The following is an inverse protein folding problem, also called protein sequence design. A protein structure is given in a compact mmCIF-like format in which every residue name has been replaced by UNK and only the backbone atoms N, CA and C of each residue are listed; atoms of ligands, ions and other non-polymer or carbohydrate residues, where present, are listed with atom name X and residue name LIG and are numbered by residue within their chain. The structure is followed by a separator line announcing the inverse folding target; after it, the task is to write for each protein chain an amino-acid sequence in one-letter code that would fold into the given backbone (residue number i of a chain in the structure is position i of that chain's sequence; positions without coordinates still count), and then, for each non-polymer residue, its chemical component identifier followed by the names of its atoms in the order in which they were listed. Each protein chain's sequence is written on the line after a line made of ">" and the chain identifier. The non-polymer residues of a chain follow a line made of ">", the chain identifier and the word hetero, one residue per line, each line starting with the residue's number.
data_IF_889212793265
#
_entry.id   IF_889212793265
#
_cell.length_a   1.000
_cell.length_b   1.000
_cell.length_c   1.000
_cell.angle_alpha   90.00
_cell.angle_beta   90.00
_cell.angle_gamma   90.00
#
_symmetry.space_group_name_H-M   'P 1'
#
loop_
_entity.id
_entity.type
_entity.pdbx_description
1 polymer ?
#
# COMPACT_ATOMS: atom_id res chain seq x y z
N UNK A 1 0.10 8.06 7.95
CA UNK A 1 -0.94 7.06 8.47
C UNK A 1 -0.21 5.92 7.60
N UNK A 2 0.14 5.90 6.19
CA UNK A 2 0.70 4.64 5.67
C UNK A 2 1.96 4.10 6.57
N UNK A 3 2.71 5.07 6.59
CA UNK A 3 4.46 4.29 7.13
C UNK A 3 3.81 3.79 8.45
N UNK A 4 2.91 3.96 9.44
CA UNK A 4 2.73 3.11 10.91
C UNK A 4 3.11 1.54 10.49
N UNK A 5 2.88 1.51 9.08
CA UNK A 5 2.57 -0.13 8.68
C UNK A 5 3.96 -0.31 7.81
N UNK A 6 3.61 0.35 7.06
CA UNK A 6 5.18 0.18 5.87
C UNK A 6 6.11 1.00 5.99
N UNK A 7 6.57 1.40 6.92
CA UNK A 7 7.76 1.79 8.01
C UNK A 7 8.35 0.32 8.48
N UNK A 8 7.80 -0.35 9.38
CA UNK A 8 8.42 -1.33 9.93
C UNK A 8 7.91 -2.59 9.62
N UNK A 9 7.03 -2.65 8.69
CA UNK A 9 6.22 -3.83 8.33
C UNK A 9 5.55 -4.87 9.24
N UNK A 10 4.82 -3.88 9.74
CA UNK A 10 3.96 -4.34 10.64
C UNK A 10 2.53 -4.65 10.42
N UNK A 11 2.07 -5.89 11.33
CA UNK A 11 1.08 -7.00 10.85
C UNK A 11 1.65 -7.74 8.94
N UNK A 12 2.85 -7.66 8.89
CA UNK A 12 3.18 -7.84 7.61
C UNK A 12 2.91 -7.38 6.36
N UNK A 13 2.93 -6.26 6.42
CA UNK A 13 2.84 -4.98 5.67
C UNK A 13 4.28 -5.27 4.80
N UNK A 14 4.21 -4.97 3.75
CA UNK A 14 5.58 -4.88 2.48
C UNK A 14 6.07 -3.43 3.14
N UNK A 15 7.39 -3.50 3.76
CA UNK A 15 8.44 -2.41 3.73
C UNK A 15 8.90 -1.49 2.70
N UNK A 16 8.68 -0.19 2.92
CA UNK A 16 9.65 0.46 2.00
C UNK A 16 10.64 0.53 1.49
N UNK A 17 10.65 -0.87 1.01
CA UNK A 17 12.04 -1.49 0.49
C UNK A 17 12.31 -2.36 -1.22
N UNK A 18 12.89 -1.99 -1.96
CA UNK A 18 12.32 -2.42 -3.31
C UNK A 18 12.14 -3.83 -3.57
N UNK A 19 13.01 -4.45 -2.63
CA UNK A 19 12.95 -6.37 -2.31
C UNK A 19 11.61 -6.77 -2.15
N UNK A 20 10.44 -5.70 -1.21
CA UNK A 20 9.53 -6.43 -0.63
C UNK A 20 8.17 -5.88 -1.82
N UNK A 21 8.85 -5.22 -2.98
CA UNK A 21 8.25 -4.62 -3.81
C UNK A 21 8.05 -5.23 -5.27
N UNK A 22 9.22 -5.68 -5.80
CA UNK A 22 9.28 -6.33 -6.62
C UNK A 22 7.72 -7.19 -7.24
N UNK A 23 7.77 -8.25 -6.81
CA UNK A 23 6.39 -8.78 -7.17
C UNK A 23 5.08 -8.43 -7.26
N UNK A 24 4.95 -6.71 -6.46
CA UNK A 24 3.91 -6.25 -6.14
C UNK A 24 4.08 -5.13 -7.47
N UNK A 25 4.64 -4.25 -8.09
CA UNK A 25 5.25 -3.70 -9.06
C UNK A 25 4.34 -4.59 -10.07
N UNK A 26 4.86 -5.64 -10.78
CA UNK A 26 4.29 -6.53 -11.81
C UNK A 26 2.60 -6.63 -12.14
N UNK A 27 2.07 -6.51 -10.98
CA UNK A 27 0.64 -6.35 -10.85
C UNK A 27 0.18 -4.75 -11.92
N UNK A 28 1.13 -3.95 -11.71
CA UNK A 28 0.36 -2.20 -11.87
C UNK A 28 -0.17 -1.32 -10.75
N UNK A 29 0.37 -0.64 -11.10
CA UNK A 29 -0.13 1.06 -10.33
C UNK A 29 -1.82 0.85 -10.15
N UNK A 30 -2.25 0.72 -10.91
CA UNK A 30 -3.86 0.45 -10.46
C UNK A 30 -4.30 -0.30 -9.27
N UNK A 31 -3.93 -1.45 -10.04
CA UNK A 31 -3.68 -2.96 -9.27
C UNK A 31 -3.90 -2.66 -8.01
N UNK A 32 -2.32 -1.68 -7.28
CA UNK A 32 -2.18 -1.61 -6.18
C UNK A 32 -3.31 -0.40 -5.71
N UNK A 33 -3.42 0.18 -5.78
CA UNK A 33 -4.16 1.84 -5.74
C UNK A 33 -5.47 0.92 -5.71
N UNK A 34 -6.32 0.07 -6.19
CA UNK A 34 -7.13 -0.23 -5.87
C UNK A 34 -7.42 -1.05 -4.76
N UNK A 35 -6.34 -2.00 -4.37
CA UNK A 35 -6.12 -2.45 -3.05
C UNK A 35 -6.20 -1.85 -2.11
N UNK A 36 -5.40 -0.84 -2.20
CA UNK A 36 -5.37 0.24 -1.14
C UNK A 36 -6.89 0.88 -0.44
N UNK A 37 -7.34 1.48 -1.55
CA UNK A 37 -8.83 1.89 -1.18
C UNK A 37 -9.86 1.23 -0.92
N UNK A 38 -9.99 -0.39 -1.48
CA UNK A 38 -11.07 -1.14 -1.06
C UNK A 38 -10.54 -1.91 0.23
N UNK A 39 -9.15 -2.19 0.69
CA UNK A 39 -8.23 -3.24 1.13
C UNK A 39 -8.39 -4.43 0.86
N UNK A 40 -7.52 -5.10 1.24
CA UNK A 40 -7.38 -6.31 0.61
C UNK A 40 -6.16 -7.11 1.64
N UNK A 41 -6.78 -8.11 1.84
CA UNK A 41 -6.35 -9.59 2.29
C UNK A 41 -5.52 -10.36 1.70
N UNK A 42 -4.20 -10.15 1.82
CA UNK A 42 -3.06 -10.31 1.31
C UNK A 42 -2.64 -12.09 2.01
N UNK A 43 -1.37 -12.78 1.12
CA UNK A 43 -0.92 -14.16 1.83
C UNK A 43 -0.21 -13.74 3.00
N UNK A 44 0.64 -12.38 3.17
CA UNK A 44 1.51 -12.11 4.14
C UNK A 44 0.97 -10.92 5.22
N UNK A 45 -0.30 -10.58 4.87
CA UNK A 45 -0.83 -9.72 5.49
C UNK A 45 -2.47 -8.84 5.52
N UNK A 46 -3.07 -8.03 6.37
CA UNK A 46 -4.37 -7.46 5.70
C UNK A 46 -3.91 -5.57 5.80
N UNK A 47 -4.52 -5.94 4.28
CA UNK A 47 -4.31 -3.87 4.55
C UNK A 47 -5.80 -3.27 5.06
N UNK A 48 -6.35 -2.56 5.69
CA UNK A 48 -7.58 -1.85 5.61
C UNK A 48 -7.91 -0.98 4.74
N UNK A 49 -9.23 -0.65 4.48
CA UNK A 49 -9.63 -0.18 3.51
C UNK A 49 -8.63 1.57 3.45
N UNK A 50 -8.17 2.59 2.22
CA UNK A 50 -7.98 3.26 2.85
C UNK A 50 -6.76 3.82 3.57
N UNK A 51 -6.21 2.63 3.97
CA UNK A 51 -5.08 2.64 5.56
C UNK A 51 -5.83 2.36 6.90
N UNK A 52 -7.37 2.68 6.66
CA UNK A 52 -7.75 2.54 7.95
C UNK A 52 -8.38 4.21 7.91
N UNK A 53 -8.25 4.87 7.28
CA UNK A 53 -8.45 6.43 6.89
C UNK A 53 -9.85 6.45 6.16
N UNK A 54 -10.92 6.29 6.29
CA UNK A 54 -13.10 6.71 5.76
C UNK A 54 -12.47 7.78 5.59
N UNK A 55 -12.28 8.85 5.73
CA UNK A 55 -11.58 10.02 5.79
C UNK A 55 -10.57 11.00 4.30
N UNK A 56 -9.76 9.42 3.91
CA UNK A 56 -9.43 10.23 2.24
C UNK A 56 -10.26 9.96 1.24
N UNK A 57 -9.98 10.98 0.13
CA UNK A 57 -10.54 10.55 -1.18
C UNK A 57 -9.72 9.50 -1.90
N UNK A 58 -10.35 9.08 -2.66
CA UNK A 58 -9.66 7.99 -3.45
C UNK A 58 -8.46 8.81 -4.43
N UNK A 59 -8.30 9.81 -5.16
CA UNK A 59 -7.49 10.44 -4.92
C UNK A 59 -6.31 10.81 -4.26
N UNK A 60 -6.07 10.70 -2.94
CA UNK A 60 -5.21 11.27 -1.97
C UNK A 60 -4.76 9.72 -1.33
N UNK A 61 -5.61 8.52 -1.60
CA UNK A 61 -5.08 7.23 -1.39
C UNK A 61 -3.92 7.26 -2.97
N UNK A 62 -4.32 7.18 -3.80
CA UNK A 62 -3.69 6.94 -5.34
C UNK A 62 -2.37 7.98 -4.99
N UNK A 63 -2.48 9.24 -4.45
CA UNK A 63 -1.19 10.10 -4.52
C UNK A 63 -0.29 9.07 -3.59
N UNK A 64 -0.67 8.47 -2.55
CA UNK A 64 0.20 8.22 -1.36
C UNK A 64 0.99 6.71 -1.94
N UNK A 65 0.05 5.97 -2.85
CA UNK A 65 0.49 4.76 -2.97
C UNK A 65 1.79 5.42 -4.23
N UNK A 66 1.45 6.29 -5.20
CA UNK A 66 2.58 6.77 -6.06
C UNK A 66 3.82 7.05 -5.16
N UNK A 67 3.37 8.03 -4.64
CA UNK A 67 4.62 8.40 -3.25
C UNK A 67 5.24 7.34 -3.01
N UNK A 68 4.77 6.03 -3.03
CA UNK A 68 5.52 4.48 -1.97
C UNK A 68 6.56 4.46 -2.67
N UNK A 69 5.45 3.83 -4.28
CA UNK A 69 6.23 3.58 -5.66
C UNK A 69 7.42 4.53 -5.61
N UNK A 70 7.58 5.53 -5.83
CA UNK A 70 8.54 6.46 -6.59
C UNK A 70 10.07 6.09 -5.41
N UNK A 71 9.97 5.39 -4.42
CA UNK A 71 10.82 5.15 -3.58
C UNK A 71 12.33 4.14 -3.46
N UNK A 72 11.52 3.76 -4.78
CA UNK A 72 12.26 2.11 -5.65
C UNK A 72 12.45 2.50 -6.77
#
# INVERSE_FOLDING_TARGET
>A
ACFACHGTGAAGAPKLEAAAWTGRLEKGTDALVANAIKGFQGNTGFMPAKGGRPDLSDAQVRAAVEFMLEGF
#
